data_IF_261938226624
#
_entry.id   IF_261938226624
#
_cell.length_a   1.000
_cell.length_b   1.000
_cell.length_c   1.000
_cell.angle_alpha   90.00
_cell.angle_beta   90.00
_cell.angle_gamma   90.00
#
_symmetry.space_group_name_H-M   'P 1'
#
loop_
_entity.id
_entity.type
_entity.pdbx_description
1 polymer ?
#
# COMPACT_ATOMS: atom_id res chain seq x y z
N UNK A 1 -8.81 -8.08 -26.38
CA UNK A 1 -8.16 -7.74 -27.62
C UNK A 1 -7.48 -7.45 -27.65
N UNK A 2 -6.54 -6.16 -27.02
CA UNK A 2 -5.43 -4.97 -27.14
C UNK A 2 -4.52 -6.11 -27.18
N UNK A 3 -4.47 -7.10 -26.49
CA UNK A 3 -3.18 -8.52 -26.18
C UNK A 3 -2.95 -8.96 -27.45
N UNK A 4 -3.81 -9.05 -28.51
CA UNK A 4 -3.84 -9.79 -29.74
C UNK A 4 -3.11 -9.05 -31.02
N UNK A 5 -2.70 -7.33 -30.18
CA UNK A 5 -1.43 -6.37 -31.21
C UNK A 5 -0.13 -6.98 -30.46
N UNK A 6 -0.10 -7.25 -29.69
CA UNK A 6 1.41 -7.28 -28.77
C UNK A 6 2.08 -8.17 -29.21
N UNK A 7 3.25 -7.83 -30.46
CA UNK A 7 4.30 -8.82 -30.48
C UNK A 7 4.93 -9.39 -29.38
N UNK A 8 4.68 -10.28 -28.62
CA UNK A 8 5.89 -10.21 -28.00
C UNK A 8 7.40 -10.86 -28.28
N UNK A 9 8.43 -10.48 -27.82
CA UNK A 9 9.69 -10.66 -28.56
C UNK A 9 10.05 -12.25 -27.95
N UNK A 10 10.31 -12.59 -28.79
CA UNK A 10 10.56 -14.51 -28.48
C UNK A 10 11.22 -14.07 -27.38
N UNK A 11 10.80 -15.18 -26.48
CA UNK A 11 11.48 -15.64 -24.72
C UNK A 11 12.48 -16.76 -25.40
N UNK A 12 13.64 -16.02 -25.80
CA UNK A 12 14.66 -16.76 -25.78
C UNK A 12 15.51 -17.41 -24.60
N UNK A 13 15.21 -18.66 -23.94
CA UNK A 13 15.62 -19.41 -22.99
C UNK A 13 14.12 -19.62 -22.07
N UNK A 14 13.33 -19.94 -22.55
CA UNK A 14 11.88 -20.84 -21.61
C UNK A 14 12.58 -22.57 -21.52
N UNK A 15 13.95 -22.78 -21.27
CA UNK A 15 14.38 -24.21 -21.12
C UNK A 15 14.84 -24.47 -19.62
N UNK A 16 15.00 -23.28 -18.42
CA UNK A 16 15.07 -23.28 -17.38
C UNK A 16 13.89 -24.33 -16.49
N UNK A 17 14.18 -25.48 -15.39
CA UNK A 17 13.48 -26.47 -14.83
C UNK A 17 12.72 -24.92 -14.09
N UNK A 18 11.64 -25.19 -13.43
CA UNK A 18 10.75 -24.75 -12.66
C UNK A 18 11.67 -24.02 -11.16
N UNK A 19 12.35 -25.10 -10.84
CA UNK A 19 12.64 -25.17 -9.62
C UNK A 19 14.06 -24.22 -9.96
N UNK A 20 14.94 -24.24 -10.90
CA UNK A 20 15.99 -23.30 -11.08
C UNK A 20 15.45 -21.74 -11.39
N UNK A 21 14.40 -21.64 -11.71
CA UNK A 21 13.68 -20.00 -11.84
C UNK A 21 13.23 -19.83 -10.81
N UNK A 22 12.85 -20.61 -9.64
CA UNK A 22 12.44 -19.91 -8.43
C UNK A 22 13.67 -19.79 -7.35
N UNK A 23 14.57 -20.91 -7.57
CA UNK A 23 16.04 -20.88 -6.97
C UNK A 23 16.51 -19.29 -7.13
N UNK A 24 17.17 -19.11 -8.73
CA UNK A 24 17.24 -17.70 -8.95
C UNK A 24 16.65 -16.58 -8.60
N UNK A 25 15.26 -16.11 -8.69
CA UNK A 25 14.32 -15.85 -8.03
C UNK A 25 14.70 -15.06 -6.50
N UNK A 26 14.74 -16.69 -6.05
CA UNK A 26 15.07 -16.77 -4.43
C UNK A 26 16.02 -15.99 -4.05
N UNK A 27 17.44 -15.90 -5.13
CA UNK A 27 18.88 -15.88 -4.58
C UNK A 27 18.53 -14.18 -5.24
N UNK A 28 17.82 -13.73 -6.43
CA UNK A 28 17.77 -12.10 -6.58
C UNK A 28 17.36 -11.49 -5.25
N UNK A 29 15.85 -12.24 -4.87
CA UNK A 29 15.19 -11.34 -3.67
C UNK A 29 16.21 -11.23 -1.94
N UNK A 30 17.36 -12.60 -2.43
CA UNK A 30 17.98 -12.54 -1.05
C UNK A 30 19.08 -11.17 -1.45
N UNK A 31 19.11 -11.15 -2.79
CA UNK A 31 20.26 -10.08 -3.10
C UNK A 31 20.05 -8.71 -2.48
N UNK A 32 18.74 -8.10 -3.18
CA UNK A 32 17.82 -7.18 -3.00
C UNK A 32 18.29 -6.89 -1.24
N UNK A 33 17.97 -7.88 -0.44
CA UNK A 33 17.74 -8.22 1.10
C UNK A 33 19.04 -7.87 2.03
N UNK A 34 20.11 -8.22 1.53
CA UNK A 34 21.75 -7.99 1.87
C UNK A 34 21.55 -6.54 1.34
N UNK A 35 20.95 -5.79 0.88
CA UNK A 35 21.80 -3.81 0.39
C UNK A 35 21.07 -3.48 1.56
N UNK A 36 21.33 -2.41 2.48
CA UNK A 36 20.59 -1.29 3.59
C UNK A 36 19.48 -0.77 2.56
N UNK A 37 19.38 -0.57 1.15
CA UNK A 37 18.53 0.05 0.53
C UNK A 37 17.24 -0.81 0.75
N UNK A 38 17.62 -1.97 -0.40
CA UNK A 38 16.46 -3.11 -0.46
C UNK A 38 15.95 -3.56 0.90
N UNK A 39 16.94 -3.84 1.89
CA UNK A 39 16.06 -4.10 3.17
C UNK A 39 15.08 -2.91 3.56
N UNK A 40 15.68 -1.63 3.67
CA UNK A 40 14.81 -0.20 4.04
C UNK A 40 14.04 -0.37 2.95
N UNK A 41 13.53 -0.92 2.06
CA UNK A 41 12.04 -0.70 0.96
C UNK A 41 11.39 -1.95 1.09
N UNK A 42 12.03 -3.65 1.42
CA UNK A 42 11.17 -4.27 1.77
C UNK A 42 10.75 -4.29 3.31
N UNK A 43 11.19 -3.35 4.21
CA UNK A 43 10.62 -3.12 5.50
C UNK A 43 10.16 -1.91 5.34
N UNK A 44 9.81 -1.45 4.87
CA UNK A 44 8.59 -0.21 4.11
C UNK A 44 7.14 -1.12 3.60
N UNK A 45 7.28 -2.02 2.66
CA UNK A 45 6.16 -2.73 2.23
C UNK A 45 5.40 -4.12 3.60
N UNK A 46 6.06 -3.75 4.25
CA UNK A 46 5.79 -4.58 5.33
C UNK A 46 5.13 -3.94 6.35
N UNK A 47 4.90 -2.69 6.64
CA UNK A 47 4.70 -1.65 7.15
C UNK A 47 3.21 -1.17 7.17
N UNK A 48 1.95 -1.14 7.64
CA UNK A 48 0.70 -0.88 7.65
C UNK A 48 0.44 0.67 7.08
N UNK A 49 1.60 1.02 6.26
CA UNK A 49 1.53 2.19 5.64
C UNK A 49 0.49 2.30 4.14
N UNK A 50 -0.58 2.97 4.23
CA UNK A 50 -1.65 3.44 2.85
C UNK A 50 -2.09 2.29 2.69
N UNK A 51 -2.09 0.98 3.56
CA UNK A 51 -2.59 -0.32 2.72
C UNK A 51 -4.18 0.05 2.68
N UNK A 52 -5.11 0.49 2.98
CA UNK A 52 -6.57 0.16 2.63
C UNK A 52 -7.28 -0.89 3.27
N UNK A 53 -6.48 -1.34 4.21
CA UNK A 53 -7.35 -2.32 4.86
C UNK A 53 -9.00 -1.92 4.90
N UNK A 54 -9.55 -0.59 5.77
CA UNK A 54 -10.75 -0.72 6.06
C UNK A 54 -11.50 -0.77 4.71
N UNK A 55 -11.16 -0.69 3.72
CA UNK A 55 -12.09 -1.03 2.62
C UNK A 55 -12.88 -2.20 3.12
N UNK A 56 -12.41 -3.31 3.55
CA UNK A 56 -12.87 -4.57 3.40
C UNK A 56 -14.05 -4.31 4.85
N UNK A 57 -13.83 -3.98 5.76
CA UNK A 57 -14.78 -3.78 6.44
C UNK A 57 -15.90 -2.48 6.76
N UNK A 58 -16.54 -2.05 5.55
CA UNK A 58 -16.91 -0.89 5.54
C UNK A 58 -18.40 -1.15 5.31
N UNK A 59 -18.77 -2.54 4.94
CA UNK A 59 -20.23 -3.26 4.91
C UNK A 59 -20.15 -3.15 6.45
N UNK A 60 -19.50 -3.32 7.40
CA UNK A 60 -19.66 -3.83 8.63
C UNK A 60 -19.82 -2.38 9.59
N UNK A 61 -19.59 -1.64 9.08
CA UNK A 61 -19.87 0.19 9.58
C UNK A 61 -20.77 0.71 9.26
N UNK A 62 -21.32 0.64 8.22
CA UNK A 62 -22.42 1.16 7.23
C UNK A 62 -23.27 1.31 7.84
N UNK A 63 -24.04 0.84 8.73
CA UNK A 63 -25.27 0.25 9.64
C UNK A 63 -25.17 1.84 10.55
N UNK A 64 -24.20 2.22 11.05
CA UNK A 64 -23.89 3.06 12.21
C UNK A 64 -23.92 4.74 11.40
N UNK A 65 -23.63 4.96 9.71
CA UNK A 65 -23.84 5.79 9.08
C UNK A 65 -25.74 6.01 8.66
N UNK A 66 -26.67 4.67 8.95
CA UNK A 66 -27.54 4.59 8.70
C UNK A 66 -27.49 4.27 7.03
N UNK A 67 -26.09 4.01 6.21
CA UNK A 67 -26.12 3.90 4.97
C UNK A 67 -27.05 2.49 4.41
N UNK A 68 -27.90 3.01 3.27
CA UNK A 68 -28.48 1.78 2.78
C UNK A 68 -27.65 0.84 1.92
N UNK A 69 -28.31 -0.49 1.80
CA UNK A 69 -27.34 -1.36 0.96
C UNK A 69 -26.83 -1.30 -0.28
N UNK A 70 -27.86 0.09 -0.71
CA UNK A 70 -27.57 0.44 -2.23
C UNK A 70 -26.18 1.09 -2.22
N UNK A 71 -26.43 1.87 -1.52
CA UNK A 71 -25.67 3.00 -1.54
C UNK A 71 -23.83 2.38 -1.04
N UNK A 72 -24.03 1.77 0.28
CA UNK A 72 -22.42 0.75 0.65
C UNK A 72 -22.56 -0.27 -1.09
N UNK A 73 -23.17 -0.79 -1.93
CA UNK A 73 -22.70 -1.41 -2.73
C UNK A 73 -22.14 -0.59 -4.05
N UNK A 74 -22.71 0.43 -4.20
CA UNK A 74 -22.84 1.27 -5.29
C UNK A 74 -21.30 2.43 -4.71
N UNK A 75 -21.67 2.73 -3.34
CA UNK A 75 -19.76 3.35 -3.30
C UNK A 75 -18.90 2.52 -2.98
N UNK A 76 -18.84 0.83 -2.36
CA UNK A 76 -17.89 0.42 -2.29
C UNK A 76 -17.20 -0.41 -3.48
N UNK A 77 -18.28 -0.92 -4.24
CA UNK A 77 -18.24 -1.22 -5.57
C UNK A 77 -18.02 -0.82 -6.73
N UNK A 78 -18.47 -0.07 -7.57
CA UNK A 78 -18.05 0.70 -8.53
C UNK A 78 -17.45 1.99 -8.30
N UNK A 79 -17.80 3.02 -7.53
CA UNK A 79 -17.44 4.13 -7.87
C UNK A 79 -16.24 4.47 -7.10
N UNK A 80 -15.48 3.31 -5.99
CA UNK A 80 -14.42 3.24 -5.17
C UNK A 80 -13.69 3.25 -6.20
N UNK A 81 -13.87 1.90 -7.26
CA UNK A 81 -13.01 1.63 -8.57
C UNK A 81 -12.61 2.81 -9.84
N UNK A 82 -13.76 3.19 -10.24
CA UNK A 82 -13.48 4.41 -10.84
C UNK A 82 -12.83 5.95 -9.77
N UNK A 83 -12.84 6.03 -8.73
CA UNK A 83 -12.21 7.23 -7.91
C UNK A 83 -10.87 6.53 -7.11
N UNK A 84 -10.92 5.86 -7.23
CA UNK A 84 -9.14 5.18 -7.13
C UNK A 84 -8.48 5.15 -8.68
N UNK A 85 -8.55 4.97 -9.73
CA UNK A 85 -8.13 5.23 -11.14
C UNK A 85 -7.36 6.87 -11.44
N UNK A 86 -8.69 7.57 -10.59
CA UNK A 86 -7.99 9.16 -10.71
C UNK A 86 -7.36 9.49 -10.09
N UNK A 87 -7.62 8.69 -8.46
CA UNK A 87 -5.92 8.65 -7.31
C UNK A 87 -4.88 8.26 -7.89
N UNK A 88 -5.06 6.62 -8.68
CA UNK A 88 -3.63 6.43 -8.83
C UNK A 88 -2.83 7.33 -10.25
N UNK A 89 -3.73 8.13 -10.82
CA UNK A 89 -3.02 9.04 -12.10
C UNK A 89 -2.33 10.26 -11.01
N UNK A 90 -3.15 10.77 -10.29
CA UNK A 90 -2.52 12.33 -9.52
C UNK A 90 -1.50 11.82 -8.75
N UNK A 91 -1.62 10.45 -7.80
CA UNK A 91 -0.96 9.95 -6.77
C UNK A 91 0.33 9.38 -7.64
N UNK A 92 0.52 9.05 -8.90
CA UNK A 92 1.71 8.73 -9.40
C UNK A 92 2.35 10.16 -10.03
N UNK A 93 1.52 11.05 -10.84
CA UNK A 93 2.38 12.04 -11.07
C UNK A 93 2.85 12.80 -9.56
N UNK A 94 2.15 13.06 -8.67
CA UNK A 94 2.93 14.00 -7.57
C UNK A 94 4.11 12.67 -7.05
N UNK A 95 3.98 11.26 -6.97
CA UNK A 95 5.20 10.49 -6.73
C UNK A 95 6.22 11.04 -7.78
N UNK A 96 5.95 11.18 -8.84
CA UNK A 96 7.21 11.82 -9.75
C UNK A 96 8.07 12.82 -9.80
N UNK A 97 7.26 14.31 -8.80
CA UNK A 97 7.52 15.17 -8.48
C UNK A 97 8.37 14.95 -7.02
N UNK A 98 8.64 14.36 -6.02
CA UNK A 98 8.94 14.24 -4.82
C UNK A 98 9.40 12.85 -4.70
N UNK A 99 10.21 12.28 -3.58
CA UNK A 99 10.77 11.70 -3.66
C UNK A 99 10.07 10.31 -3.57
N UNK A 100 9.75 8.96 -3.75
CA UNK A 100 8.72 7.88 -3.78
C UNK A 100 8.51 7.18 -2.17
N UNK A 101 9.11 7.81 -1.38
CA UNK A 101 9.09 6.88 -0.20
C UNK A 101 8.51 7.88 0.68
N UNK A 102 9.02 8.85 0.19
CA UNK A 102 8.43 10.24 1.27
C UNK A 102 7.04 10.54 0.56
N UNK A 103 6.67 10.80 -0.70
CA UNK A 103 5.22 10.38 -1.51
C UNK A 103 4.29 8.87 -0.76
N UNK A 104 4.88 8.13 -0.44
CA UNK A 104 4.36 6.93 0.20
C UNK A 104 3.52 7.04 1.19
N UNK A 105 4.99 7.40 2.10
CA UNK A 105 4.92 8.06 3.98
C UNK A 105 3.50 9.14 4.25
N UNK A 106 3.92 10.51 3.09
CA UNK A 106 3.26 11.19 3.18
C UNK A 106 1.53 11.58 3.04
N UNK A 107 1.29 10.10 1.99
CA UNK A 107 -0.14 9.32 1.57
C UNK A 107 -0.50 8.45 2.50
N UNK A 108 0.13 7.45 3.18
CA UNK A 108 -0.19 7.18 4.13
C UNK A 108 -0.91 8.09 5.15
N UNK A 109 -0.29 9.02 5.85
CA UNK A 109 -0.53 9.99 6.87
C UNK A 109 -1.65 10.83 6.62
N UNK A 110 -2.20 11.50 5.18
CA UNK A 110 -3.62 11.74 4.29
C UNK A 110 -4.35 10.44 4.87
N UNK A 111 -4.06 9.42 4.48
CA UNK A 111 -5.26 8.31 4.35
C UNK A 111 -5.55 8.29 6.04
N UNK A 112 -4.65 8.12 6.50
CA UNK A 112 -5.22 7.92 8.47
C UNK A 112 -5.34 9.36 8.69
N UNK A 113 -5.66 10.33 8.59
CA UNK A 113 -6.32 12.14 8.40
C UNK A 113 -7.66 11.53 8.35
N UNK A 114 -7.68 11.14 6.54
CA UNK A 114 -9.22 10.91 6.18
C UNK A 114 -10.09 10.09 7.45
N UNK A 115 -9.27 9.31 8.15
CA UNK A 115 -9.76 7.74 8.48
C UNK A 115 -10.42 8.96 9.92
N UNK A 116 -9.57 9.64 10.43
CA UNK A 116 -9.94 10.43 11.48
C UNK A 116 -10.76 11.18 11.21
N UNK A 117 -11.22 12.34 10.37
CA UNK A 117 -12.26 12.66 9.90
C UNK A 117 -13.26 12.24 9.39
N UNK A 118 -13.57 10.92 8.89
CA UNK A 118 -14.46 10.34 8.99
C UNK A 118 -14.91 10.08 10.24
N UNK A 119 -14.57 9.64 11.40
CA UNK A 119 -14.47 9.24 12.77
C UNK A 119 -15.19 10.62 13.33
N UNK A 120 -15.14 11.24 13.14
CA UNK A 120 -15.52 12.75 13.45
C UNK A 120 -16.76 13.03 12.82
N UNK A 121 -17.29 12.60 11.74
CA UNK A 121 -17.97 13.60 10.69
C UNK A 121 -19.40 12.46 11.00
N UNK A 122 -20.68 14.00 10.94
CA UNK A 122 -21.85 13.53 11.44
C UNK A 122 -22.23 11.71 10.66
N UNK A 123 -23.20 11.25 11.62
CA UNK A 123 -23.56 9.97 11.02
C UNK A 123 -24.78 9.69 10.05
N UNK A 124 -24.59 10.40 8.94
CA UNK A 124 -25.21 10.05 7.80
C UNK A 124 -25.30 9.32 6.49
N UNK A 125 -25.82 8.94 5.47
CA UNK A 125 -25.64 7.92 4.22
C UNK A 125 -24.98 8.73 3.50
N UNK A 126 -24.92 10.29 3.35
CA UNK A 126 -24.57 11.31 2.41
C UNK A 126 -22.62 11.07 2.99
N UNK A 127 -22.56 11.36 4.54
CA UNK A 127 -20.75 11.23 4.91
C UNK A 127 -19.88 10.18 4.22
N UNK A 128 -20.90 8.63 4.56
CA UNK A 128 -20.89 7.59 4.56
C UNK A 128 -20.06 7.18 2.70
N UNK A 129 -20.84 8.20 2.10
CA UNK A 129 -20.48 7.89 0.40
C UNK A 129 -19.42 8.74 0.61
N UNK A 130 -19.37 9.89 0.95
CA UNK A 130 -18.04 10.80 0.25
C UNK A 130 -16.98 10.25 1.53
N UNK A 131 -16.81 10.02 2.73
CA UNK A 131 -15.64 9.49 3.32
C UNK A 131 -15.38 8.05 2.26
N UNK A 132 -16.26 6.63 2.35
CA UNK A 132 -15.52 6.04 1.34
C UNK A 132 -14.88 6.34 0.31
N UNK A 133 -15.48 6.99 -0.25
CA UNK A 133 -14.58 7.67 -2.26
C UNK A 133 -13.62 8.27 -1.66
N UNK A 134 -13.54 9.22 -0.71
CA UNK A 134 -12.37 9.75 -0.26
C UNK A 134 -10.91 9.20 0.10
N UNK A 135 -11.46 8.03 1.27
CA UNK A 135 -10.55 6.54 1.57
C UNK A 135 -10.00 5.95 -0.07
N UNK A 136 -10.65 5.60 -0.84
CA UNK A 136 -10.64 4.60 -2.32
C UNK A 136 -9.77 5.59 -3.01
N UNK A 137 -10.17 7.05 -3.36
CA UNK A 137 -9.13 7.98 -3.79
C UNK A 137 -7.81 8.20 -3.36
N UNK A 138 -7.54 8.27 -1.83
CA UNK A 138 -6.00 8.36 -1.46
C UNK A 138 -5.66 7.04 -1.18
N UNK A 139 -6.27 6.04 -1.20
CA UNK A 139 -5.68 4.65 -1.51
C UNK A 139 -4.94 4.61 -2.70
N UNK A 140 -5.54 4.93 -3.73
CA UNK A 140 -5.26 5.20 -5.20
C UNK A 140 -4.01 5.64 -5.00
N UNK A 141 -3.79 6.77 -4.49
CA UNK A 141 -2.32 7.33 -4.13
C UNK A 141 -1.16 6.40 -3.89
N UNK A 142 -1.87 5.81 -2.34
CA UNK A 142 -0.64 5.30 -1.88
C UNK A 142 -0.49 4.29 -3.03
N UNK A 143 -1.17 3.67 -3.57
CA UNK A 143 -1.18 2.46 -4.75
C UNK A 143 -0.17 2.77 -5.71
N UNK A 144 -0.09 4.28 -6.08
CA UNK A 144 0.82 4.39 -7.47
C UNK A 144 2.48 4.58 -6.49
N UNK A 145 2.01 5.34 -5.51
CA UNK A 145 3.64 5.68 -4.41
C UNK A 145 4.04 4.23 -4.31
N UNK A 146 3.90 3.32 -3.73
CA UNK A 146 4.11 1.69 -3.43
C UNK A 146 4.49 1.31 -4.72
N UNK A 147 3.75 1.49 -5.88
CA UNK A 147 4.13 1.17 -7.38
C UNK A 147 5.27 1.54 -7.89
N UNK A 148 5.60 2.55 -7.73
CA UNK A 148 6.96 3.58 -8.17
C UNK A 148 7.64 3.10 -7.61
N UNK A 149 7.69 2.98 -6.07
CA UNK A 149 8.94 2.35 -4.79
C UNK A 149 9.36 0.92 -5.63
N UNK A 150 8.67 0.14 -5.79
CA UNK A 150 8.75 -1.22 -6.25
C UNK A 150 9.70 -1.45 -7.07
N UNK A 151 8.72 -0.52 -8.46
CA UNK A 151 9.52 -0.44 -9.55
C UNK A 151 10.86 0.23 -9.62
N UNK A 152 11.33 1.23 -9.30
CA UNK A 152 12.42 1.66 -8.49
C UNK A 152 13.66 0.50 -8.10
N UNK A 153 13.23 -0.40 -6.94
CA UNK A 153 13.97 -1.29 -6.47
C UNK A 153 13.66 -2.82 -7.25
N UNK A 154 13.42 -2.34 -7.97
CA UNK A 154 13.71 -4.28 -8.52
C UNK A 154 14.80 -4.29 -9.84
N UNK A 155 15.03 -2.52 -10.49
CA UNK A 155 16.04 -2.41 -11.21
C UNK A 155 15.98 -3.19 -12.59
N UNK A 156 16.98 -3.33 -13.40
CA UNK A 156 16.99 -4.03 -14.89
C UNK A 156 16.78 -5.91 -14.55
N UNK A 157 16.42 -6.91 -15.06
CA UNK A 157 16.40 -8.22 -14.96
C UNK A 157 15.01 -8.58 -13.74
N UNK A 158 14.64 -10.18 -14.65
CA UNK A 158 13.30 -10.45 -14.35
C UNK A 158 12.63 -10.09 -13.49
N UNK A 159 12.25 -8.44 -14.01
CA UNK A 159 11.09 -7.35 -13.61
C UNK A 159 9.83 -7.87 -13.00
N UNK A 160 8.98 -8.93 -14.32
CA UNK A 160 7.95 -9.47 -13.90
C UNK A 160 7.88 -10.29 -12.44
N UNK A 161 8.44 -10.96 -12.23
CA UNK A 161 8.80 -11.87 -11.28
C UNK A 161 9.09 -11.14 -9.88
N UNK A 162 10.02 -10.66 -9.93
CA UNK A 162 10.22 -9.54 -8.73
C UNK A 162 9.06 -8.69 -8.09
N UNK A 163 8.80 -8.03 -9.23
CA UNK A 163 7.19 -7.22 -8.88
C UNK A 163 5.80 -8.22 -8.78
N UNK A 164 6.17 -9.16 -9.19
CA UNK A 164 4.90 -9.95 -8.62
C UNK A 164 5.00 -10.60 -7.37
N UNK A 165 6.01 -10.89 -7.00
CA UNK A 165 6.75 -11.41 -5.49
C UNK A 165 6.76 -10.10 -4.49
N UNK A 166 7.47 -8.94 -4.82
CA UNK A 166 7.23 -7.98 -3.94
C UNK A 166 5.19 -7.76 -3.54
N UNK A 167 4.55 -7.52 -4.83
CA UNK A 167 3.49 -6.90 -4.59
C UNK A 167 2.68 -8.50 -3.95
N UNK A 168 2.89 -9.57 -4.78
CA UNK A 168 2.47 -10.56 -3.09
C UNK A 168 2.52 -10.41 -1.56
N UNK A 169 4.12 -9.78 -0.99
CA UNK A 169 4.44 -9.47 0.35
C UNK A 169 3.69 -8.47 0.44
N UNK A 170 3.00 -7.60 0.01
CA UNK A 170 2.38 -6.61 0.20
C UNK A 170 1.19 -6.76 0.65
N UNK A 171 0.64 -7.63 0.57
CA UNK A 171 -0.63 -8.02 0.85
C UNK A 171 -0.95 -8.74 2.87
N UNK A 172 0.46 -8.80 3.34
CA UNK A 172 0.71 -9.48 4.32
C UNK A 172 0.40 -8.04 5.70
N UNK A 173 0.89 -6.79 5.09
CA UNK A 173 0.05 -5.51 5.74
C UNK A 173 -1.42 -5.40 5.88
N UNK A 174 -2.17 -5.56 4.25
CA UNK A 174 -3.08 -5.50 4.26
C UNK A 174 -4.46 -7.29 5.54
N UNK A 175 -3.62 -8.11 5.36
CA UNK A 175 -4.14 -8.97 6.43
C UNK A 175 -4.13 -8.73 7.60
N UNK A 176 -2.93 -8.83 8.24
CA UNK A 176 -2.72 -8.28 9.75
C UNK A 176 -3.66 -6.79 10.49
N UNK A 177 -3.54 -5.70 9.46
CA UNK A 177 -4.23 -4.74 9.32
C UNK A 177 -5.72 -5.28 9.62
N UNK A 178 -6.12 -5.61 8.70
CA UNK A 178 -7.36 -6.13 8.49
C UNK A 178 -8.25 -6.48 9.85
N UNK A 179 -7.24 -7.24 10.35
CA UNK A 179 -7.57 -7.94 11.66
C UNK A 179 -7.62 -7.17 12.98
N UNK A 180 -6.69 -6.16 12.86
CA UNK A 180 -6.52 -5.23 13.97
C UNK A 180 -7.46 -4.41 13.87
N UNK A 181 -8.32 -4.18 12.69
CA UNK A 181 -9.43 -3.08 12.33
C UNK A 181 -10.60 -3.97 13.02
N UNK A 182 -10.62 -5.05 12.74
CA UNK A 182 -11.70 -5.92 13.02
C UNK A 182 -11.90 -5.67 15.15
N UNK A 183 -10.46 -6.14 15.08
CA UNK A 183 -10.30 -5.76 16.60
C UNK A 183 -10.89 -4.62 17.39
N UNK A 184 -10.59 -3.69 16.59
CA UNK A 184 -11.06 -2.70 16.98
C UNK A 184 -12.22 -2.14 17.12
N UNK A 185 -12.68 -2.54 15.58
CA UNK A 185 -14.40 -2.63 15.24
C UNK A 185 -15.20 -3.17 17.22
N UNK A 186 -14.62 -4.77 16.65
CA UNK A 186 -15.76 -5.62 18.10
C UNK A 186 -14.95 -5.02 19.10
N UNK A 187 -14.35 -3.81 19.67
CA UNK A 187 -14.28 -2.95 21.20
C UNK A 187 -14.84 -2.08 21.10
N UNK A 188 -15.08 -1.12 20.59
CA UNK A 188 -15.17 0.38 20.05
C UNK A 188 -16.18 0.41 18.43
N UNK A 189 -16.52 -0.08 18.52
CA UNK A 189 -17.71 0.04 16.94
C UNK A 189 -16.87 0.61 15.89
N UNK A 190 -17.84 1.01 15.19
CA UNK A 190 -17.12 1.79 14.31
C UNK A 190 -16.02 2.94 14.17
N UNK A 191 -15.81 3.38 15.63
CA UNK A 191 -14.54 4.43 15.77
C UNK A 191 -13.76 4.27 16.12
N UNK A 192 -13.90 2.67 16.23
CA UNK A 192 -12.64 1.75 17.29
C UNK A 192 -12.11 1.01 16.13
N UNK A 193 -12.57 0.83 14.93
CA UNK A 193 -11.82 0.59 13.32
C UNK A 193 -11.15 1.58 12.81
N UNK A 194 -11.53 2.62 12.72
CA UNK A 194 -11.28 4.24 12.00
C UNK A 194 -10.20 4.37 12.47
N UNK A 195 -9.44 4.97 14.03
CA UNK A 195 -9.19 5.33 15.01
C UNK A 195 -7.65 3.85 15.11
N UNK A 196 -8.14 2.72 14.88
CA UNK A 196 -7.15 1.70 14.54
C UNK A 196 -6.42 1.96 13.13
N UNK A 197 -7.60 1.82 12.27
CA UNK A 197 -6.78 1.89 11.07
C UNK A 197 -6.04 3.14 10.97
N UNK A 198 -6.05 4.26 11.18
CA UNK A 198 -5.00 5.67 11.85
C UNK A 198 -4.20 5.28 12.30
N UNK A 199 -4.22 5.24 14.06
CA UNK A 199 -2.92 4.90 14.79
C UNK A 199 -2.00 3.88 14.08
N UNK A 200 -2.30 2.82 13.94
CA UNK A 200 -1.60 2.11 13.07
C UNK A 200 -0.64 2.05 11.51
N UNK A 201 -1.14 3.27 11.05
CA UNK A 201 -1.02 3.86 10.18
C UNK A 201 0.19 4.64 10.10
N UNK A 202 -0.43 5.90 10.72
CA UNK A 202 0.51 6.48 11.65
C UNK A 202 1.80 6.02 12.13
N UNK A 203 1.51 4.96 13.38
CA UNK A 203 2.80 4.28 13.56
C UNK A 203 3.83 3.27 12.51
N UNK A 204 3.06 3.33 11.60
CA UNK A 204 3.84 2.63 10.27
C UNK A 204 4.70 3.34 10.25
N UNK A 205 4.24 4.52 9.17
CA UNK A 205 4.88 5.91 9.02
C UNK A 205 6.09 6.43 10.11
N UNK A 206 5.39 6.10 11.68
CA UNK A 206 6.57 6.62 12.53
C UNK A 206 7.75 5.80 12.39
N UNK A 207 7.90 4.65 12.66
CA UNK A 207 8.58 3.49 12.49
C UNK A 207 9.50 3.33 11.68
N UNK A 208 8.88 3.84 10.32
CA UNK A 208 9.70 3.67 9.09
C UNK A 208 10.77 4.93 9.30
N UNK A 209 10.54 6.02 9.49
CA UNK A 209 11.00 7.05 9.65
C UNK A 209 12.30 6.88 10.78
N UNK A 210 11.78 6.72 11.75
CA UNK A 210 12.87 6.03 12.90
C UNK A 210 13.97 5.34 12.19
N UNK A 211 13.54 3.96 11.88
CA UNK A 211 14.48 2.74 11.42
C UNK A 211 15.61 3.59 10.07
N UNK A 212 15.17 4.64 9.41
CA UNK A 212 15.49 5.35 8.31
C UNK A 212 16.54 5.83 8.74
N UNK A 213 15.94 6.98 10.07
CA UNK A 213 17.48 8.05 10.22
C UNK A 213 18.32 7.67 10.91
N UNK A 214 18.50 6.08 11.74
CA UNK A 214 19.30 5.19 12.68
C UNK A 214 20.35 4.33 11.39
N UNK A 215 19.23 4.30 10.30
CA UNK A 215 20.31 3.56 9.07
C UNK A 215 21.27 4.56 8.47
N UNK A 216 20.90 6.04 8.29
CA UNK A 216 21.51 6.86 7.97
C UNK A 216 22.95 7.28 8.70
N UNK A 217 22.81 7.28 10.36
CA UNK A 217 23.67 7.93 11.71
C UNK A 217 24.52 6.53 11.24
N UNK A 218 24.14 5.47 11.33
CA UNK A 218 25.08 4.29 11.42
C UNK A 218 26.41 4.49 10.28
N UNK A 219 25.46 5.18 8.69
CA UNK A 219 26.40 5.16 7.86
C UNK A 219 27.57 6.48 7.52
N UNK A 220 26.96 7.22 8.54
CA UNK A 220 27.97 8.61 8.52
C UNK A 220 28.90 8.35 9.35
N UNK A 221 28.87 7.55 10.71
CA UNK A 221 30.14 7.49 11.78
C UNK A 221 30.61 5.98 11.26
N UNK A 222 30.71 5.40 10.02
CA UNK A 222 31.68 4.43 9.44
C UNK A 222 32.42 4.76 9.34
N UNK A 223 33.93 4.65 9.47
CA UNK A 223 35.48 5.25 8.97
C UNK A 223 35.28 5.07 7.71
N UNK A 224 35.28 5.66 6.68
CA UNK A 224 35.94 6.11 5.24
C UNK A 224 37.08 5.40 5.33
N UNK A 225 37.05 3.68 4.67
CA UNK A 225 37.73 2.47 4.71
C UNK A 225 38.73 3.03 3.84
N UNK A 226 39.71 2.90 4.47
CA UNK A 226 41.60 2.61 4.03
C UNK A 226 41.19 1.94 3.01
#
# INVERSE_FOLDING_TARGET
>A
LALLFLSEPSAEHRTQNLLGSLANVGRECWSLLTTIRGALVFFLMLLPIGVGAAQNLWSAVAGDWHASADAVALANGVLSGVVSIVGCLIGGWISDLIDRKTAYCLFGLVLAAATVAMALAPRTEAMFVIFVLLYAFITGFCYAAFAAVVFETIGKGAAGTKSNLLSGISNVPLIYLGIVDGMGHDRWGANGLLYTDAAVGVAGVALFIGVALAANMMRSTAPAGV
#
